data_IF_956812278660
#
_entry.id   IF_956812278660
#
_cell.length_a   1.000
_cell.length_b   1.000
_cell.length_c   1.000
_cell.angle_alpha   90.00
_cell.angle_beta   90.00
_cell.angle_gamma   90.00
#
_symmetry.space_group_name_H-M   'P 1'
#
loop_
_entity.id
_entity.type
_entity.pdbx_description
1 polymer ?
#
# COMPACT_ATOMS: atom_id res chain seq x y z
N UNK A 1 -8.06 -5.92 -3.61
CA UNK A 1 -9.09 -5.22 -3.96
C UNK A 1 -8.83 -3.71 -3.84
N UNK A 2 -9.15 -2.55 -4.96
CA UNK A 2 -8.87 -1.40 -4.76
C UNK A 2 -10.28 -0.75 -3.50
N UNK A 3 -10.38 0.13 -3.14
CA UNK A 3 -11.24 0.74 -2.01
C UNK A 3 -11.93 2.16 -2.54
N UNK A 4 -12.56 2.45 -2.27
CA UNK A 4 -13.28 3.73 -2.94
C UNK A 4 -13.29 4.66 -1.61
N UNK A 5 -13.43 6.31 -1.92
CA UNK A 5 -13.43 7.12 -0.61
C UNK A 5 -14.24 7.15 0.31
N UNK A 6 -15.12 6.53 0.31
CA UNK A 6 -16.12 6.25 1.64
C UNK A 6 -15.81 5.20 2.58
N UNK A 7 -15.27 4.12 1.72
CA UNK A 7 -14.66 3.21 2.62
C UNK A 7 -13.68 3.39 3.43
N UNK A 8 -12.59 3.92 2.34
CA UNK A 8 -11.42 4.46 3.31
C UNK A 8 -11.77 5.54 4.38
N UNK A 9 -12.88 6.26 4.49
CA UNK A 9 -13.43 7.07 5.60
C UNK A 9 -13.79 6.21 6.15
N UNK A 10 -14.32 5.31 6.37
CA UNK A 10 -15.06 4.40 7.38
C UNK A 10 -13.87 3.70 7.67
N UNK A 11 -12.77 3.13 7.28
CA UNK A 11 -11.94 2.38 8.30
C UNK A 11 -10.77 2.95 8.83
N UNK A 12 -10.93 4.40 8.49
CA UNK A 12 -9.89 6.02 9.10
C UNK A 12 -8.79 5.84 8.00
N UNK A 13 -8.75 5.21 7.32
CA UNK A 13 -7.23 5.77 6.05
C UNK A 13 -7.16 7.65 5.79
N UNK A 14 -8.78 7.84 5.33
CA UNK A 14 -8.71 9.09 5.24
C UNK A 14 -9.71 9.94 6.07
N UNK A 15 -9.03 11.16 6.95
CA UNK A 15 -10.21 11.95 7.57
C UNK A 15 -11.42 12.48 7.30
N UNK A 16 -11.55 12.98 5.87
CA UNK A 16 -12.19 13.63 5.10
C UNK A 16 -12.42 13.47 4.12
N UNK A 17 -14.17 12.97 3.27
CA UNK A 17 -14.15 12.91 2.12
C UNK A 17 -14.88 14.37 1.35
N UNK A 18 -14.78 15.04 0.35
CA UNK A 18 -15.32 16.45 -0.22
C UNK A 18 -15.19 16.57 -2.00
N UNK A 19 -16.29 17.10 -1.93
CA UNK A 19 -16.26 17.22 -3.68
C UNK A 19 -14.65 17.80 -4.21
N UNK A 20 -14.54 16.98 -5.58
CA UNK A 20 -12.98 17.76 -5.75
C UNK A 20 -12.87 18.75 -6.21
N UNK A 21 -13.88 19.56 -6.83
CA UNK A 21 -13.55 21.11 -6.87
C UNK A 21 -13.85 21.87 -5.63
N UNK A 22 -13.66 21.09 -4.17
CA UNK A 22 -13.38 21.69 -3.05
C UNK A 22 -12.39 21.16 -2.25
N UNK A 23 -11.39 20.36 -2.80
CA UNK A 23 -10.22 19.58 -2.48
C UNK A 23 -9.67 20.80 -1.94
N UNK A 24 -9.02 21.83 -2.87
CA UNK A 24 -8.12 23.02 -2.57
C UNK A 24 -8.58 23.86 -1.39
N UNK A 25 -9.68 24.44 -1.39
CA UNK A 25 -10.18 25.22 -0.64
C UNK A 25 -10.49 24.40 0.88
N UNK A 26 -10.36 23.08 0.63
CA UNK A 26 -10.50 22.45 2.33
C UNK A 26 -9.18 22.11 3.05
N UNK A 27 -7.72 21.64 2.03
CA UNK A 27 -6.85 21.46 2.29
C UNK A 27 -6.13 23.17 2.57
N UNK A 28 -6.47 24.13 2.34
CA UNK A 28 -6.02 25.30 2.70
C UNK A 28 -6.40 26.40 3.79
N UNK A 29 -7.77 25.55 4.02
CA UNK A 29 -8.43 25.90 5.44
C UNK A 29 -7.75 25.13 6.63
N UNK A 30 -7.32 23.69 6.02
CA UNK A 30 -7.07 22.82 7.24
C UNK A 30 -5.77 23.53 7.38
N UNK A 31 -4.54 24.01 6.72
CA UNK A 31 -3.67 24.79 6.84
C UNK A 31 -3.63 25.74 7.71
N UNK A 32 -4.72 26.32 7.32
CA UNK A 32 -4.80 27.70 7.92
C UNK A 32 -5.04 27.56 9.80
N UNK A 33 -5.95 26.52 9.69
CA UNK A 33 -6.15 26.06 11.17
C UNK A 33 -4.70 25.52 11.96
N UNK A 34 -4.29 25.43 11.53
CA UNK A 34 -2.93 24.30 11.71
C UNK A 34 -2.13 25.10 12.05
N UNK A 35 -1.29 26.21 11.36
CA UNK A 35 -0.72 27.35 11.19
C UNK A 35 -1.07 28.23 12.01
N UNK A 36 -2.18 28.04 13.12
CA UNK A 36 -2.95 29.43 14.14
C UNK A 36 -1.92 28.52 15.48
N UNK A 37 -1.75 27.19 15.39
CA UNK A 37 -1.38 26.66 17.24
C UNK A 37 0.18 27.05 16.64
N UNK A 38 0.71 27.81 17.71
CA UNK A 38 2.58 28.30 18.42
C UNK A 38 2.93 27.07 18.14
N UNK A 39 4.46 27.21 17.62
CA UNK A 39 5.18 25.44 16.88
C UNK A 39 5.53 24.67 18.27
N UNK A 40 5.45 25.78 19.17
CA UNK A 40 5.67 25.79 20.75
C UNK A 40 5.26 24.45 21.43
N UNK A 41 3.83 24.59 21.13
CA UNK A 41 2.79 24.05 21.68
C UNK A 41 2.54 22.89 20.65
N UNK A 42 2.50 22.78 19.65
CA UNK A 42 2.04 21.41 18.15
C UNK A 42 3.48 21.00 18.10
N UNK A 43 4.50 21.22 18.25
CA UNK A 43 5.55 20.18 17.78
C UNK A 43 5.67 19.52 19.20
N UNK A 44 5.53 19.45 20.65
CA UNK A 44 5.51 18.68 21.56
C UNK A 44 4.13 17.64 21.53
N UNK A 45 3.10 18.22 21.14
CA UNK A 45 1.56 17.62 20.99
C UNK A 45 1.87 16.51 19.95
N UNK A 46 2.88 16.76 18.66
CA UNK A 46 2.82 15.51 17.61
C UNK A 46 3.84 14.95 17.80
N UNK A 47 4.47 15.21 18.75
CA UNK A 47 5.76 14.17 19.57
C UNK A 47 5.43 13.22 20.02
N UNK A 48 4.49 13.67 21.16
CA UNK A 48 3.46 13.03 21.80
C UNK A 48 2.49 11.93 21.61
N UNK A 49 1.42 12.31 20.03
CA UNK A 49 0.94 11.50 19.27
C UNK A 49 2.34 10.15 18.84
N UNK A 50 3.16 10.93 18.22
CA UNK A 50 4.14 10.00 17.86
C UNK A 50 4.63 8.91 18.54
N UNK A 51 4.87 9.19 19.45
CA UNK A 51 5.33 8.15 20.75
C UNK A 51 4.70 7.00 21.26
N UNK A 52 3.34 7.59 21.08
CA UNK A 52 2.55 6.71 21.38
C UNK A 52 2.11 5.48 20.09
N UNK A 53 2.15 5.91 18.88
CA UNK A 53 2.11 4.89 18.41
C UNK A 53 3.74 4.24 17.79
N UNK A 54 4.66 4.67 18.42
CA UNK A 54 5.91 4.03 18.12
C UNK A 54 6.11 2.96 19.59
N UNK A 55 5.73 3.35 20.36
CA UNK A 55 5.45 2.43 21.45
C UNK A 55 4.38 1.33 21.49
N UNK A 56 3.47 1.48 20.24
CA UNK A 56 2.58 0.38 20.14
C UNK A 56 3.16 -0.66 18.97
N UNK A 57 4.24 -0.17 18.72
CA UNK A 57 5.15 -1.16 17.78
C UNK A 57 5.01 -0.63 16.43
N UNK A 58 4.50 0.38 15.79
CA UNK A 58 4.62 1.03 14.35
C UNK A 58 6.20 0.93 13.54
N UNK A 59 7.02 1.86 14.10
CA UNK A 59 8.24 1.50 13.70
C UNK A 59 8.80 0.28 13.43
N UNK A 60 9.38 -0.48 14.46
CA UNK A 60 9.49 -1.79 14.54
C UNK A 60 8.80 -2.64 13.58
N UNK A 61 7.58 -2.95 13.07
CA UNK A 61 6.72 -3.24 12.33
C UNK A 61 6.67 -3.11 11.26
N UNK A 62 7.18 -1.34 10.90
CA UNK A 62 7.86 -0.90 9.02
C UNK A 62 9.19 -2.00 8.79
N UNK A 63 10.23 -1.49 9.79
CA UNK A 63 11.35 -1.93 9.67
C UNK A 63 11.59 -3.39 8.97
N UNK A 64 10.44 -4.37 10.19
CA UNK A 64 10.77 -5.46 10.00
C UNK A 64 10.19 -5.98 8.62
N UNK A 65 9.27 -5.19 8.05
CA UNK A 65 8.53 -5.36 7.02
C UNK A 65 9.48 -5.32 5.28
N UNK A 66 10.50 -3.85 5.98
CA UNK A 66 11.74 -3.76 4.74
C UNK A 66 12.36 -4.99 4.34
N UNK A 67 12.89 -5.52 5.52
CA UNK A 67 13.62 -6.99 5.57
C UNK A 67 13.21 -7.84 4.59
N UNK A 68 12.13 -8.04 4.70
CA UNK A 68 10.89 -8.81 3.74
C UNK A 68 10.74 -8.53 2.20
N UNK A 69 10.70 -7.17 2.36
CA UNK A 69 10.48 -6.65 1.03
C UNK A 69 11.82 -6.44 0.24
N UNK A 70 13.25 -6.58 0.63
CA UNK A 70 14.40 -7.05 -0.43
C UNK A 70 14.32 -8.46 -0.98
N UNK A 71 13.64 -9.62 -0.03
CA UNK A 71 13.62 -10.46 -0.60
C UNK A 71 12.57 -10.47 -1.83
N UNK A 72 11.24 -9.90 -1.95
CA UNK A 72 10.46 -9.96 -2.40
C UNK A 72 10.38 -9.19 -3.55
N UNK A 73 11.51 -8.03 -3.71
CA UNK A 73 12.32 -7.84 -4.98
C UNK A 73 13.33 -7.94 -5.78
N UNK A 74 13.79 -9.13 -4.78
CA UNK A 74 15.06 -10.57 -5.29
C UNK A 74 14.19 -11.60 -6.18
N UNK A 75 12.84 -11.52 -6.08
CA UNK A 75 12.30 -12.93 -6.44
C UNK A 75 12.22 -12.91 -8.45
N UNK A 76 12.35 -13.61 -8.63
CA UNK A 76 11.93 -13.69 -10.19
C UNK A 76 10.98 -13.02 -10.59
N UNK A 77 9.82 -13.30 -9.57
CA UNK A 77 8.28 -12.16 -10.22
C UNK A 77 8.87 -11.04 -10.34
N UNK A 78 9.66 -10.17 -9.45
CA UNK A 78 9.84 -8.78 -9.60
C UNK A 78 10.95 -8.62 -10.72
N UNK A 79 11.80 -9.59 -11.02
CA UNK A 79 13.16 -9.43 -12.25
C UNK A 79 12.61 -9.86 -13.69
N UNK A 80 10.86 -10.39 -13.69
CA UNK A 80 10.22 -10.80 -14.85
C UNK A 80 9.54 -9.35 -15.24
N UNK A 81 9.08 -8.96 -14.64
CA UNK A 81 8.31 -7.43 -14.62
C UNK A 81 9.14 -6.45 -14.37
N UNK A 82 10.02 -6.32 -14.01
CA UNK A 82 11.25 -5.59 -14.04
C UNK A 82 11.99 -5.22 -15.57
N UNK A 83 11.86 -6.87 -16.35
CA UNK A 83 12.58 -6.72 -17.88
C UNK A 83 11.48 -6.52 -18.78
N UNK A 84 10.03 -6.61 -18.48
CA UNK A 84 9.02 -6.34 -19.32
C UNK A 84 8.75 -4.09 -19.11
N UNK A 85 9.31 -3.97 -17.79
CA UNK A 85 9.17 -2.56 -18.02
C UNK A 85 10.07 -2.03 -18.94
N UNK A 86 11.26 -2.61 -18.99
CA UNK A 86 12.63 -1.96 -20.16
C UNK A 86 12.41 -2.51 -21.11
N UNK A 87 11.86 -3.50 -21.30
CA UNK A 87 11.35 -4.16 -23.16
C UNK A 87 10.60 -3.20 -23.65
N UNK A 88 9.33 -3.11 -22.95
CA UNK A 88 7.47 -3.13 -23.24
C UNK A 88 7.24 -2.20 -22.90
N UNK A 89 7.81 -1.58 -21.68
CA UNK A 89 6.89 -0.11 -20.19
C UNK A 89 6.00 -0.67 -19.52
N UNK A 90 5.45 0.10 -19.14
CA UNK A 90 4.74 -0.21 -17.55
C UNK A 90 3.74 -0.89 -17.85
N UNK A 91 2.73 0.39 -18.88
CA UNK A 91 1.65 -0.83 -19.14
C UNK A 91 1.73 -1.92 -19.52
N UNK A 92 2.65 -3.14 -20.54
CA UNK A 92 2.29 -4.37 -21.09
C UNK A 92 3.14 -4.93 -19.23
N UNK A 93 3.50 -4.73 -18.56
CA UNK A 93 4.62 -5.09 -17.58
C UNK A 93 3.07 -5.04 -16.47
N UNK A 94 2.26 -3.99 -16.16
CA UNK A 94 0.66 -3.88 -15.12
C UNK A 94 -0.06 -5.37 -16.62
N UNK A 95 -0.40 -5.56 -17.61
CA UNK A 95 -1.26 -6.15 -17.99
C UNK A 95 -0.88 -8.09 -17.71
N UNK A 96 0.45 -8.04 -18.00
CA UNK A 96 1.30 -9.07 -17.49
C UNK A 96 0.81 -9.68 -16.22
N UNK A 97 0.89 -8.65 -15.41
CA UNK A 97 0.47 -8.81 -13.62
C UNK A 97 -0.84 -8.89 -13.63
N UNK A 98 -1.54 -8.12 -13.92
CA UNK A 98 -3.11 -8.87 -13.57
C UNK A 98 -3.54 -9.89 -14.45
N UNK A 99 -3.07 -10.02 -15.61
CA UNK A 99 -3.55 -11.78 -16.24
C UNK A 99 -2.99 -12.68 -15.24
N UNK A 100 -2.21 -13.01 -15.06
CA UNK A 100 -1.59 -13.75 -13.87
C UNK A 100 -2.51 -13.97 -12.57
N UNK A 101 -3.24 -12.71 -11.94
CA UNK A 101 -3.76 -12.66 -10.68
C UNK A 101 -4.83 -13.50 -10.98
N UNK A 102 -5.88 -12.75 -12.69
CA UNK A 102 -6.59 -13.72 -12.83
C UNK A 102 -7.21 -15.09 -13.21
N UNK A 103 -5.65 -15.60 -13.75
CA UNK A 103 -5.32 -17.33 -14.28
C UNK A 103 -5.46 -17.99 -12.75
N UNK A 104 -4.60 -17.42 -12.07
CA UNK A 104 -5.12 -18.13 -10.46
C UNK A 104 -5.67 -17.64 -9.69
N UNK A 105 -6.82 -16.86 -9.77
CA UNK A 105 -8.00 -17.04 -9.32
C UNK A 105 -9.04 -17.56 -9.56
N UNK A 106 -9.24 -17.76 -11.05
CA UNK A 106 -9.77 -19.22 -12.20
C UNK A 106 -9.24 -20.71 -11.35
N UNK A 107 -7.86 -20.74 -11.90
CA UNK A 107 -7.38 -22.06 -10.92
C UNK A 107 -7.30 -22.56 -9.62
N UNK A 108 -7.78 -21.25 -8.50
CA UNK A 108 -8.36 -21.59 -7.31
C UNK A 108 -10.08 -21.94 -7.31
N UNK A 109 -10.72 -21.97 -8.22
CA UNK A 109 -12.09 -21.76 -8.55
C UNK A 109 -12.45 -23.57 -8.54
N UNK A 110 -10.95 -24.25 -8.74
CA UNK A 110 -11.75 -25.74 -9.99
C UNK A 110 -11.00 -26.66 -8.59
N UNK A 111 -12.41 -27.40 -8.37
CA UNK A 111 -12.01 -28.08 -7.32
C UNK A 111 -10.90 -29.17 -7.77
N UNK A 112 -10.00 -28.90 -7.10
CA UNK A 112 -8.79 -30.34 -6.73
C UNK A 112 -8.24 -30.84 -7.95
N UNK A 113 -7.10 -30.63 -8.46
CA UNK A 113 -6.28 -31.08 -9.06
C UNK A 113 -4.60 -30.69 -8.91
N UNK A 114 -4.70 -30.89 -7.41
CA UNK A 114 -3.28 -30.69 -6.87
C UNK A 114 -2.72 -31.94 -7.26
N UNK A 115 -1.51 -31.51 -8.03
CA UNK A 115 -0.85 -32.46 -9.03
C UNK A 115 0.39 -32.42 -7.99
N UNK A 116 0.64 -33.65 -7.58
CA UNK A 116 1.83 -33.94 -6.40
C UNK A 116 2.99 -34.03 -7.54
N UNK A 117 4.25 -33.12 -7.18
CA UNK A 117 5.44 -33.28 -8.00
C UNK A 117 6.17 -34.97 -7.59
N UNK A 118 6.33 -35.91 -8.48
CA UNK A 118 6.85 -37.02 -8.47
C UNK A 118 8.29 -37.03 -8.30
N UNK A 119 8.99 -37.29 -7.22
CA UNK A 119 10.38 -37.75 -7.00
C UNK A 119 11.36 -36.80 -7.39
N UNK A 120 12.72 -37.31 -7.52
CA UNK A 120 12.89 -38.50 -7.35
C UNK A 120 14.17 -38.84 -6.21
N UNK A 121 14.38 -40.09 -5.86
CA UNK A 121 15.14 -41.13 -5.02
C UNK A 121 16.58 -40.48 -3.96
#
# INVERSE_FOLDING_TARGET
>A
DLIGAAEAKRIGLVNRVVPGDRLAAEVDALGDRLARVPPDVMAPTKQMLNRAMDAAGFSAAVEMGLDLQSFVNMSDTARQFDAIVRSEGLKAALAWRDRRYDERLADAGRPGEMSRPSGPT
#
